data_IF_255195563796
#
_entry.id   IF_255195563796
#
_cell.length_a   1.000
_cell.length_b   1.000
_cell.length_c   1.000
_cell.angle_alpha   90.00
_cell.angle_beta   90.00
_cell.angle_gamma   90.00
#
_symmetry.space_group_name_H-M   'P 1'
#
loop_
_entity.id
_entity.type
_entity.pdbx_description
1 polymer ?
#
# COMPACT_ATOMS: atom_id res chain seq x y z
N UNK A 1 -1.12 23.58 -7.99
CA UNK A 1 -0.32 21.53 -9.09
C UNK A 1 -1.91 20.97 -9.15
N UNK A 2 -1.56 20.08 -10.29
CA UNK A 2 -2.27 18.67 -10.29
C UNK A 2 -1.09 17.73 -9.76
N UNK A 3 -1.45 16.88 -8.39
CA UNK A 3 -0.33 15.80 -8.25
C UNK A 3 -0.64 14.41 -7.76
N UNK A 4 0.17 13.43 -7.79
CA UNK A 4 -0.79 11.90 -7.45
C UNK A 4 -0.23 11.78 -5.83
N UNK A 5 -0.62 11.27 -5.25
CA UNK A 5 -0.59 10.32 -4.21
C UNK A 5 -0.47 8.81 -4.47
N UNK A 6 0.84 8.25 -4.17
CA UNK A 6 0.98 6.56 -4.18
C UNK A 6 0.63 6.37 -2.75
N UNK A 7 -0.02 5.36 -2.78
CA UNK A 7 -0.13 4.16 -1.61
C UNK A 7 1.03 2.76 -1.86
N UNK A 8 1.95 2.62 -1.19
CA UNK A 8 2.60 1.62 -1.29
C UNK A 8 3.21 1.54 0.05
N UNK A 9 3.82 -0.13 0.24
CA UNK A 9 3.89 -0.38 1.48
C UNK A 9 5.73 -1.13 1.16
N UNK A 10 6.03 -1.50 2.31
CA UNK A 10 7.52 -1.89 2.48
C UNK A 10 6.94 -3.87 2.93
N UNK A 11 7.48 -4.41 2.19
CA UNK A 11 7.12 -6.08 2.28
C UNK A 11 9.28 -6.31 2.83
N UNK A 12 9.19 -6.78 3.88
CA UNK A 12 9.97 -7.72 4.67
C UNK A 12 10.01 -9.00 4.68
N UNK A 13 9.50 -9.50 4.59
CA UNK A 13 8.79 -11.08 4.97
C UNK A 13 10.26 -12.02 4.49
N UNK A 14 10.86 -11.66 3.59
CA UNK A 14 12.03 -12.85 3.43
C UNK A 14 13.25 -12.16 3.76
N UNK A 15 13.29 -11.06 4.58
CA UNK A 15 14.94 -10.90 4.55
C UNK A 15 15.79 -10.72 3.80
N UNK A 16 15.56 -10.97 2.16
CA UNK A 16 16.79 -11.24 1.14
C UNK A 16 16.30 -9.85 0.10
N UNK A 17 14.84 -9.45 0.03
CA UNK A 17 14.73 -8.53 -1.06
C UNK A 17 13.55 -7.23 -0.04
N UNK A 18 13.94 -6.30 -0.35
CA UNK A 18 13.08 -5.25 0.19
C UNK A 18 11.96 -4.79 -0.61
N UNK A 19 11.31 -5.62 -1.23
CA UNK A 19 10.23 -5.28 -2.34
C UNK A 19 9.19 -4.02 -1.37
N UNK A 20 9.03 -2.99 -2.64
CA UNK A 20 8.13 -2.14 -2.38
C UNK A 20 6.89 -2.41 -3.56
N UNK A 21 5.72 -2.38 -2.85
CA UNK A 21 4.42 -3.01 -3.69
C UNK A 21 3.61 -1.69 -3.24
N UNK A 22 3.54 -1.17 -4.53
CA UNK A 22 2.54 -0.01 -4.72
C UNK A 22 0.93 -0.90 -5.18
N UNK A 23 0.15 -0.44 -4.03
CA UNK A 23 -1.27 -0.95 -4.11
C UNK A 23 -2.26 0.23 -4.99
N UNK A 24 -2.48 1.44 -4.81
CA UNK A 24 -2.97 2.19 -5.67
C UNK A 24 -2.89 3.50 -5.67
N UNK A 25 -3.37 4.87 -6.30
CA UNK A 25 -3.01 5.73 -6.34
C UNK A 25 -4.16 6.93 -6.80
N UNK A 26 -4.44 8.50 -5.93
CA UNK A 26 -4.85 9.00 -6.32
C UNK A 26 -4.26 10.55 -6.57
N UNK A 27 -5.28 11.05 -6.97
CA UNK A 27 -5.34 12.31 -7.85
C UNK A 27 -5.61 13.34 -6.44
N UNK A 28 -4.90 14.31 -6.18
CA UNK A 28 -4.87 14.89 -5.05
C UNK A 28 -5.32 16.12 -5.34
N UNK A 29 -6.90 15.96 -4.82
CA UNK A 29 -7.96 16.74 -4.75
C UNK A 29 -8.25 17.92 -3.31
N UNK A 30 -7.77 16.91 -2.29
CA UNK A 30 -7.45 17.46 -1.02
C UNK A 30 -6.38 17.77 0.04
N UNK A 31 -6.10 18.94 0.17
CA UNK A 31 -5.26 18.69 0.83
C UNK A 31 -4.89 17.80 1.96
N UNK A 32 -5.54 17.06 2.64
CA UNK A 32 -5.42 15.95 3.62
C UNK A 32 -5.71 14.34 2.65
N UNK A 33 -5.01 13.87 3.20
CA UNK A 33 -5.28 12.28 2.78
C UNK A 33 -6.52 12.05 2.94
N UNK A 34 -7.52 11.61 2.42
CA UNK A 34 -8.84 10.90 2.86
C UNK A 34 -8.32 9.52 3.34
N UNK A 35 -9.18 9.27 4.89
CA UNK A 35 -9.06 8.02 6.02
C UNK A 35 -9.28 6.96 4.83
N UNK A 36 -10.46 6.56 3.98
CA UNK A 36 -10.90 5.64 3.59
C UNK A 36 -10.06 5.09 2.37
N UNK A 37 -8.79 6.02 1.78
CA UNK A 37 -8.10 5.22 1.12
C UNK A 37 -6.70 4.69 1.55
N UNK A 38 -6.55 5.26 2.99
CA UNK A 38 -5.92 4.51 3.88
C UNK A 38 -5.89 3.46 4.42
N UNK A 39 -7.18 3.46 4.66
CA UNK A 39 -8.11 2.02 5.65
C UNK A 39 -7.85 1.57 4.44
N UNK A 40 -8.23 1.53 3.10
CA UNK A 40 -8.05 0.53 1.71
C UNK A 40 -6.58 0.10 1.91
N UNK A 41 -5.48 0.64 1.60
CA UNK A 41 -4.21 0.60 1.39
C UNK A 41 -3.73 -0.11 2.78
N UNK A 42 -4.56 -0.17 4.18
CA UNK A 42 -3.97 -1.27 5.43
C UNK A 42 -4.82 -2.64 4.78
N UNK A 43 -5.74 -2.61 4.43
CA UNK A 43 -6.79 -3.96 4.19
C UNK A 43 -5.77 -4.33 3.00
N UNK A 44 -5.58 -4.13 1.95
CA UNK A 44 -4.81 -4.95 0.97
C UNK A 44 -3.46 -5.19 1.22
N UNK A 45 -2.47 -4.34 2.08
CA UNK A 45 -1.49 -4.94 2.77
C UNK A 45 -1.76 -6.25 3.76
N UNK A 46 -2.58 -6.08 4.38
CA UNK A 46 -3.25 -7.19 5.29
C UNK A 46 -3.45 -8.48 4.58
N UNK A 47 -4.19 -8.85 3.46
CA UNK A 47 -4.15 -9.41 1.99
C UNK A 47 -2.88 -9.99 1.72
N UNK A 48 -2.47 -9.01 1.27
CA UNK A 48 -0.88 -9.33 0.84
C UNK A 48 -0.20 -10.42 1.50
N UNK A 49 -0.09 -9.98 3.07
CA UNK A 49 0.76 -10.84 3.52
C UNK A 49 -0.15 -11.91 4.07
N UNK A 50 -0.91 -12.29 4.31
CA UNK A 50 -1.31 -13.28 4.57
C UNK A 50 -1.57 -14.09 3.73
N UNK A 51 -1.92 -13.54 2.32
CA UNK A 51 -1.68 -14.71 0.95
C UNK A 51 -0.15 -15.40 1.24
N UNK A 52 1.11 -14.26 1.11
CA UNK A 52 2.66 -14.97 1.22
C UNK A 52 2.87 -15.79 2.25
N UNK A 53 1.93 -15.42 3.38
CA UNK A 53 2.45 -16.83 4.52
C UNK A 53 1.31 -17.80 4.37
N UNK A 54 0.49 -17.87 3.40
CA UNK A 54 -0.08 -18.99 3.30
C UNK A 54 0.42 -20.27 2.41
N UNK A 55 1.06 -19.10 0.83
CA UNK A 55 1.73 -20.04 0.17
C UNK A 55 2.99 -19.87 0.40
N UNK A 56 3.41 -20.14 0.98
CA UNK A 56 4.65 -20.28 1.83
C UNK A 56 5.01 -21.84 2.27
#
# INVERSE_FOLDING_TARGET
SKAYRLFSFWDKVDGKEKLVVATHGILKKTQKTPTKEIKKAEEIRKQYLNYKTKNK
#
